data_IF_678581798493
#
_entry.id   IF_678581798493
#
_cell.length_a   1.000
_cell.length_b   1.000
_cell.length_c   1.000
_cell.angle_alpha   90.00
_cell.angle_beta   90.00
_cell.angle_gamma   90.00
#
_symmetry.space_group_name_H-M   'P 1'
#
loop_
_entity.id
_entity.type
_entity.pdbx_description
1 polymer ?
#
# COMPACT_ATOMS: atom_id res chain seq x y z
N UNK A 1 0.62 -18.61 13.88
CA UNK A 1 2.06 -18.26 12.76
C UNK A 1 2.86 -16.93 12.74
N UNK A 2 1.84 -15.93 12.34
CA UNK A 2 3.29 -14.36 12.62
C UNK A 2 3.86 -14.51 13.87
N UNK A 3 2.99 -14.55 15.06
CA UNK A 3 3.49 -14.66 16.39
C UNK A 3 4.82 -15.79 16.71
N UNK A 4 4.73 -16.98 16.02
CA UNK A 4 5.80 -17.52 16.24
C UNK A 4 6.97 -17.61 15.06
N UNK A 5 6.82 -16.89 13.89
CA UNK A 5 8.01 -16.09 12.89
C UNK A 5 8.19 -14.97 13.84
N UNK A 6 7.67 -14.15 14.00
CA UNK A 6 8.37 -12.89 14.93
C UNK A 6 8.97 -13.44 16.60
N UNK A 7 8.42 -14.82 17.18
CA UNK A 7 9.26 -15.26 18.30
C UNK A 7 10.44 -15.97 17.57
N UNK A 8 10.07 -16.65 16.62
CA UNK A 8 11.76 -17.30 16.27
C UNK A 8 12.44 -16.83 15.84
N UNK A 9 12.32 -15.14 15.05
CA UNK A 9 13.16 -14.39 14.51
C UNK A 9 13.53 -13.10 15.61
N UNK A 10 12.77 -13.49 16.88
CA UNK A 10 13.78 -12.14 17.72
C UNK A 10 13.41 -10.63 17.61
N UNK A 11 12.27 -10.72 16.48
CA UNK A 11 11.59 -9.50 16.00
C UNK A 11 10.35 -9.08 15.36
N UNK A 12 9.17 -8.10 15.81
CA UNK A 12 8.60 -7.40 15.05
C UNK A 12 9.34 -7.77 13.40
N UNK A 13 7.94 -8.37 12.15
CA UNK A 13 8.06 -8.56 11.26
C UNK A 13 6.86 -7.56 10.73
N UNK A 14 7.15 -6.96 9.21
CA UNK A 14 5.74 -6.19 8.93
C UNK A 14 5.16 -7.72 7.72
N UNK A 15 3.76 -7.31 7.34
CA UNK A 15 2.68 -7.85 6.80
C UNK A 15 2.07 -6.99 6.32
N UNK A 16 2.36 -7.57 4.64
CA UNK A 16 1.42 -6.53 3.65
C UNK A 16 0.64 -7.17 3.18
N UNK A 17 -0.16 -6.09 2.43
CA UNK A 17 -1.45 -6.19 1.98
C UNK A 17 -1.24 -6.45 0.66
N UNK A 18 -1.63 -7.73 0.11
CA UNK A 18 -1.47 -8.16 -1.09
C UNK A 18 -2.34 -7.73 -2.18
N UNK A 19 -2.54 -7.59 -3.28
CA UNK A 19 -3.46 -7.36 -4.52
C UNK A 19 -4.41 -9.00 -4.37
N UNK A 20 -5.87 -8.38 -4.67
CA UNK A 20 -6.85 -9.98 -4.75
C UNK A 20 -7.38 -9.35 -6.23
N UNK A 21 -7.62 -10.69 -7.06
CA UNK A 21 -8.27 -11.39 -8.22
C UNK A 21 -9.34 -12.18 -8.02
N UNK A 22 -9.58 -12.38 -6.93
CA UNK A 22 -10.63 -13.61 -6.48
C UNK A 22 -11.45 -13.35 -5.56
N UNK A 23 -12.72 -13.35 -5.22
CA UNK A 23 -13.80 -12.92 -3.57
C UNK A 23 -13.60 -14.87 -3.55
N UNK A 24 -13.78 -14.92 -1.53
CA UNK A 24 -14.57 -16.05 -1.34
C UNK A 24 -15.95 -15.90 -0.86
N UNK A 25 -16.94 -16.38 -1.78
CA UNK A 25 -18.56 -16.29 -1.16
C UNK A 25 -18.81 -16.28 0.24
N UNK A 26 -17.44 -17.41 1.31
CA UNK A 26 -17.22 -17.44 2.62
C UNK A 26 -16.97 -16.05 3.64
N UNK A 27 -16.25 -14.98 2.73
CA UNK A 27 -15.73 -14.29 3.11
C UNK A 27 -16.52 -13.36 4.18
N UNK A 28 -15.85 -13.34 5.62
CA UNK A 28 -17.00 -13.05 6.29
C UNK A 28 -16.31 -11.61 6.71
N UNK A 29 -15.14 -10.90 6.31
CA UNK A 29 -15.14 -9.96 6.23
C UNK A 29 -13.81 -8.64 4.99
N UNK A 30 -13.91 -8.26 4.78
CA UNK A 30 -13.16 -7.36 3.89
C UNK A 30 -11.71 -7.13 4.71
N UNK A 31 -11.08 -7.56 3.26
CA UNK A 31 -9.03 -7.94 3.99
C UNK A 31 -8.64 -6.86 4.81
N UNK A 32 -8.57 -5.78 4.60
CA UNK A 32 -8.49 -4.74 5.32
C UNK A 32 -8.50 -4.93 7.00
N UNK A 33 -9.65 -5.31 7.18
CA UNK A 33 -10.19 -5.65 8.48
C UNK A 33 -9.82 -6.78 9.08
N UNK A 34 -9.18 -8.11 8.00
CA UNK A 34 -8.29 -9.25 8.25
C UNK A 34 -7.18 -9.01 8.31
N UNK A 35 -6.68 -7.72 7.70
CA UNK A 35 -5.07 -7.85 8.01
C UNK A 35 -5.00 -6.51 9.48
N UNK A 36 -5.72 -5.70 9.27
CA UNK A 36 -5.58 -5.07 10.86
C UNK A 36 -6.34 -6.07 12.14
N UNK A 37 -6.90 -6.87 12.23
CA UNK A 37 -6.89 -8.08 13.21
C UNK A 37 -5.92 -8.74 13.31
N UNK A 38 -4.64 -9.14 12.31
CA UNK A 38 -3.82 -9.81 12.22
C UNK A 38 -2.97 -9.01 13.02
N UNK A 39 -2.60 -7.88 12.02
CA UNK A 39 -1.67 -6.73 12.83
C UNK A 39 -2.20 -6.49 14.87
N UNK A 40 -3.30 -5.88 14.99
CA UNK A 40 -3.57 -6.14 16.32
C UNK A 40 -3.37 -7.20 17.19
N UNK A 41 -3.77 -8.29 17.06
CA UNK A 41 -3.58 -10.38 17.38
C UNK A 41 -2.03 -10.01 17.38
N UNK A 42 -1.40 -10.54 16.86
CA UNK A 42 -0.09 -10.93 16.56
C UNK A 42 0.99 -9.75 17.09
N UNK A 43 1.14 -8.56 17.12
CA UNK A 43 1.78 -7.57 17.18
C UNK A 43 2.39 -6.99 15.90
N UNK A 44 2.62 -7.39 15.15
CA UNK A 44 2.79 -7.10 13.96
C UNK A 44 2.88 -5.73 13.36
N UNK A 45 3.58 -5.13 12.15
CA UNK A 45 3.41 -3.86 11.81
C UNK A 45 2.62 -4.36 10.39
N UNK A 46 2.70 -3.37 9.43
CA UNK A 46 2.11 -3.70 8.19
C UNK A 46 3.08 -2.37 7.68
N UNK A 47 3.50 -3.18 6.40
CA UNK A 47 4.12 -3.05 4.86
C UNK A 47 2.74 -2.66 4.11
N UNK A 48 2.53 -1.15 3.93
CA UNK A 48 0.98 -0.37 3.39
C UNK A 48 1.74 -0.48 2.25
N UNK A 49 1.02 -1.75 1.21
CA UNK A 49 1.22 -1.40 -0.67
C UNK A 49 0.35 -0.84 -1.06
N UNK A 50 0.32 0.51 -1.13
CA UNK A 50 -1.16 1.85 -1.94
C UNK A 50 -1.25 1.12 -3.51
N UNK A 51 -0.53 0.46 -4.44
CA UNK A 51 -0.74 0.03 -5.83
C UNK A 51 -1.25 -1.17 -5.65
N UNK A 52 -1.38 -2.01 -4.60
CA UNK A 52 -1.99 -3.50 -4.34
C UNK A 52 -3.63 -2.87 -3.82
N UNK A 53 -3.89 -1.92 -2.53
CA UNK A 53 -5.02 -1.12 -2.77
C UNK A 53 -5.65 -1.08 -4.26
N UNK A 54 -5.33 0.15 -4.90
CA UNK A 54 -5.68 0.43 -6.02
C UNK A 54 -5.65 -0.55 -7.26
N UNK A 55 -4.80 -1.88 -7.29
CA UNK A 55 -5.50 -3.12 -8.02
C UNK A 55 -6.55 -3.78 -6.92
N UNK A 56 -6.56 -3.94 -6.21
CA UNK A 56 -8.04 -4.72 -5.20
C UNK A 56 -9.46 -4.12 -5.57
N UNK A 57 -9.11 -2.64 -5.29
CA UNK A 57 -10.30 -1.72 -5.88
C UNK A 57 -11.10 -1.48 -6.83
N UNK A 58 -10.00 -1.79 -8.14
CA UNK A 58 -10.23 -2.02 -9.75
C UNK A 58 -10.97 -3.18 -9.86
N UNK A 59 -9.96 -4.54 -9.45
CA UNK A 59 -10.81 -5.49 -9.68
C UNK A 59 -12.49 -6.06 -8.92
N UNK A 60 -12.66 -5.39 -7.66
CA UNK A 60 -13.52 -6.00 -7.01
C UNK A 60 -14.89 -4.64 -6.49
N UNK A 61 -14.39 -3.38 -7.44
CA UNK A 61 -15.20 -2.57 -7.26
C UNK A 61 -15.63 -1.67 -6.22
N UNK A 62 -14.62 -2.23 -5.11
CA UNK A 62 -14.48 -0.85 -3.60
C UNK A 62 -14.21 0.89 -3.50
N UNK A 63 -14.18 1.17 -2.76
CA UNK A 63 -13.21 2.60 -2.61
C UNK A 63 -12.69 2.67 -1.97
N UNK A 64 -10.91 2.58 -2.47
CA UNK A 64 -9.47 2.57 -1.62
C UNK A 64 -9.84 3.37 -0.67
N UNK A 65 -10.17 3.88 -0.51
CA UNK A 65 -10.05 5.10 0.49
C UNK A 65 -11.16 4.27 2.00
N UNK A 66 -12.02 3.51 1.50
CA UNK A 66 -12.41 2.27 2.75
C UNK A 66 -11.10 1.84 3.31
N UNK A 67 -10.49 1.14 2.49
CA UNK A 67 -9.36 0.48 2.63
C UNK A 67 -8.13 0.85 3.41
N UNK A 68 -8.12 2.87 3.27
CA UNK A 68 -7.36 3.39 4.20
C UNK A 68 -7.84 3.45 5.41
N UNK A 69 -9.03 3.64 5.39
CA UNK A 69 -10.15 3.67 6.77
C UNK A 69 -10.38 2.58 7.85
N UNK A 70 -9.79 1.04 7.23
CA UNK A 70 -9.80 0.20 7.86
C UNK A 70 -8.67 -0.22 8.67
N UNK A 71 -7.60 0.79 8.19
CA UNK A 71 -6.40 0.02 8.70
C UNK A 71 -5.57 1.16 9.95
N UNK A 72 -5.45 0.18 10.50
CA UNK A 72 -4.81 0.82 12.13
C UNK A 72 -3.83 1.64 11.87
N UNK A 73 -3.53 2.90 12.24
CA UNK A 73 -2.46 4.15 11.52
C UNK A 73 -0.90 4.14 12.51
N UNK A 74 -1.61 3.44 14.14
CA UNK A 74 0.07 2.82 14.35
C UNK A 74 0.61 1.89 14.04
N UNK A 75 0.08 0.92 13.05
CA UNK A 75 0.55 -0.17 12.84
C UNK A 75 1.65 0.00 11.67
N UNK A 76 1.32 1.00 10.62
CA UNK A 76 1.88 0.80 9.66
C UNK A 76 3.47 1.76 9.62
N UNK A 77 4.13 1.01 9.35
CA UNK A 77 5.56 1.70 9.46
C UNK A 77 6.16 1.48 8.05
N UNK A 78 5.66 1.21 7.15
CA UNK A 78 6.45 0.96 5.91
C UNK A 78 5.15 1.39 4.54
N UNK A 79 5.69 2.00 3.51
CA UNK A 79 4.65 2.15 2.17
C UNK A 79 5.76 1.54 1.04
N UNK A 80 4.82 1.23 0.34
CA UNK A 80 5.01 0.73 -1.34
C UNK A 80 4.33 1.69 -2.08
N UNK A 81 5.16 1.78 -3.27
CA UNK A 81 4.38 2.30 -4.50
C UNK A 81 4.94 1.56 -5.72
N UNK A 82 4.01 1.28 -6.39
CA UNK A 82 4.30 0.60 -7.78
C UNK A 82 3.11 0.92 -9.29
N UNK A 83 3.62 0.26 -9.75
CA UNK A 83 2.64 0.24 -10.97
C UNK A 83 2.04 -0.69 -11.78
N UNK A 84 1.28 -0.76 -11.93
CA UNK A 84 0.23 -2.14 -12.56
C UNK A 84 -0.02 -2.34 -13.99
N UNK A 85 -0.33 -3.30 -14.02
CA UNK A 85 -0.93 -3.30 -16.22
C UNK A 85 -2.32 -3.29 -15.80
N UNK A 86 -3.01 -2.13 -16.68
CA UNK A 86 -4.38 -2.27 -16.73
C UNK A 86 -4.76 -3.23 -18.08
N UNK A 87 -5.57 -4.05 -18.05
CA UNK A 87 -6.53 -4.70 -19.28
C UNK A 87 -7.85 -4.39 -19.04
N UNK A 88 -8.07 -3.28 -19.04
CA UNK A 88 -9.43 -2.56 -19.20
C UNK A 88 -10.76 -3.41 -18.00
N UNK A 89 -10.78 -4.58 -17.70
CA UNK A 89 -11.61 -5.49 -17.61
C UNK A 89 -11.26 -5.47 -15.75
N UNK A 90 -9.62 -6.08 -15.56
CA UNK A 90 -8.95 -6.12 -14.53
C UNK A 90 -7.60 -5.30 -14.85
N UNK A 91 -7.08 -5.08 -13.55
CA UNK A 91 -5.61 -4.90 -13.37
C UNK A 91 -5.16 -5.84 -12.90
N UNK A 92 -3.45 -5.99 -13.06
CA UNK A 92 -1.95 -7.14 -12.41
C UNK A 92 -1.65 -6.49 -11.95
N UNK A 93 -1.25 -6.25 -10.80
CA UNK A 93 -0.19 -6.42 -9.76
C UNK A 93 1.19 -6.61 -10.10
N UNK A 94 2.02 -5.75 -11.47
CA UNK A 94 3.04 -6.36 -12.34
C UNK A 94 4.39 -5.91 -11.86
N UNK A 95 4.12 -4.86 -10.97
CA UNK A 95 5.56 -3.66 -10.96
C UNK A 95 6.41 -3.54 -12.07
N UNK A 96 5.49 -3.46 -12.79
CA UNK A 96 6.82 -3.36 -14.63
C UNK A 96 6.29 -1.98 -14.84
N UNK A 97 5.20 -1.10 -14.57
CA UNK A 97 5.29 0.26 -15.31
C UNK A 97 5.63 1.50 -14.08
N UNK A 98 5.66 2.51 -14.34
CA UNK A 98 5.55 3.86 -13.61
C UNK A 98 4.18 3.82 -12.63
N UNK A 99 4.96 4.33 -11.56
CA UNK A 99 3.30 4.52 -10.64
C UNK A 99 2.14 5.47 -11.27
N UNK A 100 0.93 4.80 -11.19
CA UNK A 100 0.26 5.68 -12.32
C UNK A 100 -0.71 6.75 -11.15
N UNK A 101 -1.61 7.76 -11.72
CA UNK A 101 -1.46 9.08 -11.16
C UNK A 101 -3.11 8.57 -10.00
N UNK A 102 -3.73 7.75 -10.55
CA UNK A 102 -4.30 6.94 -9.09
C UNK A 102 -3.64 7.16 -7.87
N UNK A 103 -2.56 6.03 -8.05
CA UNK A 103 -1.71 5.51 -6.67
C UNK A 103 -0.90 7.04 -6.13
N UNK A 104 -0.64 7.43 -7.00
CA UNK A 104 -0.10 9.16 -6.51
C UNK A 104 -1.31 9.86 -5.26
N UNK A 105 -2.85 9.74 -6.27
CA UNK A 105 -3.65 9.80 -5.63
C UNK A 105 -4.27 9.78 -4.12
N UNK A 106 -3.91 8.30 -4.02
CA UNK A 106 -3.99 7.31 -2.84
C UNK A 106 -3.24 7.79 -2.48
N UNK A 107 -1.61 7.71 -2.78
CA UNK A 107 -0.53 7.83 -1.44
C UNK A 107 -0.81 9.31 -0.86
N UNK A 108 -1.14 10.13 -1.54
CA UNK A 108 -1.28 11.77 -0.82
C UNK A 108 -2.31 11.36 0.36
N UNK A 109 -3.59 10.79 0.34
CA UNK A 109 -4.19 10.38 0.89
C UNK A 109 -3.72 9.24 2.17
N UNK A 110 -3.27 8.81 2.13
CA UNK A 110 -2.15 7.51 2.85
C UNK A 110 -1.48 8.51 3.25
N UNK A 111 -0.35 9.34 3.10
CA UNK A 111 0.08 10.28 3.88
C UNK A 111 -0.42 11.71 5.08
N UNK A 112 -1.99 11.84 4.49
CA UNK A 112 -1.89 12.57 5.17
C UNK A 112 -3.37 12.34 6.62
N UNK A 113 -3.22 11.15 5.96
CA UNK A 113 -3.95 9.78 7.26
C UNK A 113 -2.76 9.17 8.06
N UNK A 114 -2.34 8.78 7.79
CA UNK A 114 -1.12 7.78 9.31
C UNK A 114 0.43 8.92 8.89
N UNK A 115 0.47 9.65 8.04
CA UNK A 115 1.56 10.57 8.63
C UNK A 115 2.70 10.40 8.09
N UNK A 116 4.51 11.19 8.42
CA UNK A 116 5.25 10.52 7.53
C UNK A 116 5.66 8.93 7.72
N UNK A 117 6.02 8.46 6.89
CA UNK A 117 6.21 6.90 6.97
C UNK A 117 7.04 7.06 5.99
N UNK A 118 8.04 6.10 6.05
CA UNK A 118 9.16 5.55 5.08
C UNK A 118 8.52 5.07 3.96
N UNK A 119 8.90 5.48 2.51
CA UNK A 119 7.96 4.99 1.48
C UNK A 119 9.14 4.93 0.62
N UNK A 120 8.99 3.46 -0.41
CA UNK A 120 9.79 3.07 -0.95
C UNK A 120 9.08 2.34 -2.41
N UNK A 121 9.39 3.12 -3.69
CA UNK A 121 8.85 2.89 -5.16
C UNK A 121 9.28 1.19 -5.43
N UNK A 122 8.93 0.12 -5.82
CA UNK A 122 9.41 -0.96 -6.20
C UNK A 122 9.03 -1.22 -7.70
N UNK A 123 10.48 -1.73 -8.10
CA UNK A 123 10.12 -2.01 -9.66
C UNK A 123 10.30 -3.39 -10.09
N UNK A 124 9.90 -4.48 -10.20
CA UNK A 124 10.58 -5.43 -10.35
C UNK A 124 11.20 -5.98 -11.95
N UNK A 125 10.58 -5.30 -12.68
CA UNK A 125 10.76 -5.91 -14.33
C UNK A 125 10.96 -4.28 -15.51
N UNK A 126 10.72 -4.67 -16.53
CA UNK A 126 11.12 -3.05 -17.13
C UNK A 126 11.98 -2.32 -16.43
N UNK A 127 13.03 -2.27 -16.27
CA UNK A 127 13.65 -1.42 -15.39
C UNK A 127 14.07 0.04 -16.23
N UNK A 128 13.54 1.04 -16.10
CA UNK A 128 13.67 2.13 -16.97
C UNK A 128 15.18 2.46 -16.97
N UNK A 129 15.90 3.31 -17.20
CA UNK A 129 17.20 4.28 -17.05
C UNK A 129 17.09 4.79 -15.67
N UNK A 130 18.34 4.76 -14.84
CA UNK A 130 18.20 5.38 -13.32
C UNK A 130 17.56 6.82 -13.42
N UNK A 131 17.74 7.61 -14.11
CA UNK A 131 16.88 9.06 -14.17
C UNK A 131 15.71 9.25 -14.05
N UNK A 132 15.15 8.27 -14.70
CA UNK A 132 13.29 8.03 -14.40
C UNK A 132 13.09 7.21 -13.37
N UNK A 133 13.86 6.45 -12.76
CA UNK A 133 13.45 6.05 -11.33
C UNK A 133 13.93 7.29 -10.66
N UNK A 134 15.07 8.18 -10.42
CA UNK A 134 15.27 9.75 -9.32
C UNK A 134 14.07 10.41 -10.17
N UNK A 135 13.47 10.53 -11.11
CA UNK A 135 12.25 11.53 -11.46
C UNK A 135 10.79 10.61 -10.37
N UNK A 136 10.58 10.08 -10.46
CA UNK A 136 9.68 9.28 -9.64
C UNK A 136 9.97 9.46 -8.20
N UNK A 137 11.00 8.98 -7.31
CA UNK A 137 11.15 9.34 -6.42
C UNK A 137 11.21 10.95 -5.74
N UNK A 138 11.78 11.72 -6.88
CA UNK A 138 11.53 13.35 -6.66
C UNK A 138 10.36 14.01 -6.63
N UNK A 139 9.06 12.91 -7.36
CA UNK A 139 7.84 12.80 -7.42
C UNK A 139 6.77 12.43 -6.22
N UNK A 140 7.72 11.47 -5.83
CA UNK A 140 7.38 10.41 -4.16
C UNK A 140 7.40 11.67 -2.88
N UNK A 141 8.65 12.40 -2.89
CA UNK A 141 8.93 13.37 -1.97
C UNK A 141 8.35 14.76 -2.32
N UNK A 142 8.04 15.37 -3.90
CA UNK A 142 6.67 16.51 -3.82
C UNK A 142 5.42 15.91 -2.90
N UNK A 143 4.88 14.75 -3.61
CA UNK A 143 3.54 14.49 -3.34
C UNK A 143 3.51 14.27 -1.46
N UNK A 144 4.59 13.55 -0.64
CA UNK A 144 4.73 13.55 0.57
C UNK A 144 4.71 15.16 1.44
N UNK A 145 5.50 16.06 0.69
CA UNK A 145 5.60 17.57 1.13
C UNK A 145 4.52 18.40 0.79
N UNK A 146 3.79 18.16 -0.42
CA UNK A 146 2.05 18.54 0.10
C UNK A 146 0.71 17.79 1.03
N UNK A 147 1.06 16.53 0.73
CA UNK A 147 0.43 15.90 2.29
C UNK A 147 0.49 16.31 3.29
N UNK A 148 1.84 16.71 3.41
CA UNK A 148 1.95 17.21 5.23
C UNK A 148 1.75 18.45 5.36
N UNK A 149 2.04 19.39 4.47
CA UNK A 149 1.63 21.27 4.27
C UNK A 149 0.27 21.11 4.42
N UNK A 150 -0.80 19.89 4.06
CA UNK A 150 -1.79 20.14 3.73
C UNK A 150 -2.63 19.99 5.65
N UNK A 151 -2.26 19.00 5.99
CA UNK A 151 -1.94 18.13 7.07
C UNK A 151 -1.90 19.12 8.37
N UNK A 152 -0.61 20.09 7.88
CA UNK A 152 -0.78 21.07 9.15
C UNK A 152 -1.47 22.43 9.15
N UNK A 153 -2.40 22.38 7.85
CA UNK A 153 -3.15 23.29 7.68
C UNK A 153 -4.67 23.61 8.30
N UNK A 154 -5.09 22.24 8.52
CA UNK A 154 -6.52 21.32 8.50
C UNK A 154 -6.12 21.59 10.77
#
# INVERSE_FOLDING_TARGET
>A
RVQEVQEFLGREILLENLSSYVEFKQSEMPEWEFIAQIARRSGCRILLDVNNIQVSARNHGFDPHDYLAGIPGDRVWQIHLAGHSDYGDYCIDTHDHEVPAEVWSLYESTIRRFGAISTMIERDDQFPPLSELLDELSQARLAFARARDMAMAA
#
